data_IF_953436190968
#
_entry.id   IF_953436190968
#
_cell.length_a   1.000
_cell.length_b   1.000
_cell.length_c   1.000
_cell.angle_alpha   90.00
_cell.angle_beta   90.00
_cell.angle_gamma   90.00
#
_symmetry.space_group_name_H-M   'P 1'
#
loop_
_entity.id
_entity.type
_entity.pdbx_description
1 polymer ?
#
# COMPACT_ATOMS: atom_id res chain seq x y z
N UNK A 1 -8.88 -18.87 -6.49
CA UNK A 1 -8.01 -19.29 -5.01
C UNK A 1 -7.37 -17.82 -4.45
N UNK A 2 -7.01 -17.59 -3.19
CA UNK A 2 -6.56 -16.48 -3.08
C UNK A 2 -4.71 -17.17 -3.05
N UNK A 3 -3.55 -16.68 -3.62
CA UNK A 3 -2.37 -16.89 -3.66
C UNK A 3 -1.48 -16.41 -2.58
N UNK A 4 -1.59 -16.80 -1.55
CA UNK A 4 -1.15 -16.35 -0.06
C UNK A 4 0.04 -15.47 -0.44
N UNK A 5 1.16 -16.54 -0.73
CA UNK A 5 2.36 -16.63 -0.99
C UNK A 5 2.71 -14.91 -1.76
N UNK A 6 1.76 -14.65 -2.63
CA UNK A 6 1.43 -13.82 -3.77
C UNK A 6 1.48 -12.32 -2.90
N UNK A 7 0.51 -12.70 -2.20
CA UNK A 7 -0.31 -11.71 -1.93
C UNK A 7 0.51 -11.11 -0.27
N UNK A 8 1.51 -11.96 0.58
CA UNK A 8 2.76 -11.40 1.73
C UNK A 8 3.50 -10.94 0.91
N UNK A 9 3.75 -11.16 -0.40
CA UNK A 9 5.05 -10.63 -1.23
C UNK A 9 4.24 -9.10 -1.43
N UNK A 10 3.57 -8.88 -2.08
CA UNK A 10 2.58 -7.56 -2.52
C UNK A 10 2.61 -6.92 -1.03
N UNK A 11 2.05 -7.27 -0.21
CA UNK A 11 1.69 -6.77 1.07
C UNK A 11 3.03 -5.97 2.03
N UNK A 12 4.28 -6.75 2.15
CA UNK A 12 5.12 -6.21 2.51
C UNK A 12 5.97 -5.06 1.29
N UNK A 13 5.84 -5.55 0.19
CA UNK A 13 6.34 -4.09 -0.81
C UNK A 13 5.46 -3.19 -0.81
N UNK A 14 3.69 -2.70 -0.41
CA UNK A 14 3.06 -1.79 0.48
C UNK A 14 3.79 -1.10 1.54
N UNK A 15 3.66 -2.03 2.44
CA UNK A 15 4.60 -1.71 3.47
C UNK A 15 5.82 -0.69 3.63
N UNK A 16 6.62 -1.39 2.61
CA UNK A 16 7.57 -0.19 2.50
C UNK A 16 7.74 0.80 1.81
N UNK A 17 7.00 0.31 0.39
CA UNK A 17 6.33 1.92 0.32
C UNK A 17 5.67 3.05 0.32
N UNK A 18 4.99 2.67 1.32
CA UNK A 18 3.85 3.67 2.35
C UNK A 18 5.15 3.86 3.67
N UNK A 19 5.57 3.38 4.11
CA UNK A 19 6.93 4.09 4.80
C UNK A 19 7.85 4.53 4.34
N UNK A 20 8.29 4.31 3.18
CA UNK A 20 9.48 5.58 2.50
C UNK A 20 8.37 6.84 1.90
N UNK A 21 7.24 6.58 1.44
CA UNK A 21 6.18 7.74 1.66
C UNK A 21 6.41 8.50 2.63
N UNK A 22 5.49 7.87 3.66
CA UNK A 22 5.68 8.77 4.90
C UNK A 22 6.73 9.82 5.38
N UNK A 23 7.96 9.22 5.29
CA UNK A 23 9.49 10.22 5.07
C UNK A 23 9.43 10.92 3.87
N UNK A 24 9.13 10.61 2.93
CA UNK A 24 8.89 11.48 1.56
C UNK A 24 8.41 12.78 1.78
N UNK A 25 6.59 12.46 2.69
CA UNK A 25 6.21 13.43 2.30
C UNK A 25 6.06 14.35 3.67
N UNK A 26 6.84 13.60 4.93
CA UNK A 26 6.45 14.13 6.05
C UNK A 26 8.14 14.84 6.58
N UNK A 27 9.27 14.50 6.15
CA UNK A 27 10.55 14.85 6.09
C UNK A 27 11.21 16.37 6.26
N UNK A 28 10.26 16.81 5.72
CA UNK A 28 10.53 18.67 5.00
C UNK A 28 9.83 18.60 6.94
N UNK A 29 8.95 18.32 7.30
CA UNK A 29 8.58 18.93 8.74
C UNK A 29 9.45 18.56 9.83
N UNK A 30 9.95 17.39 9.48
CA UNK A 30 11.35 17.01 11.03
C UNK A 30 12.79 17.56 10.59
N UNK A 31 13.44 17.66 9.30
CA UNK A 31 14.30 18.06 9.14
C UNK A 31 14.31 19.64 7.61
N UNK A 32 14.80 20.19 8.73
CA UNK A 32 15.07 21.78 7.91
C UNK A 32 16.03 21.39 6.35
N UNK A 33 16.91 20.35 6.44
CA UNK A 33 17.56 20.42 5.36
C UNK A 33 16.52 19.56 4.07
N UNK A 34 15.67 18.76 4.44
CA UNK A 34 14.68 18.48 3.56
C UNK A 34 13.48 19.77 2.93
N UNK A 35 13.57 20.19 4.13
CA UNK A 35 12.69 21.59 3.71
C UNK A 35 13.54 22.52 2.87
N UNK A 36 14.98 22.61 2.49
CA UNK A 36 15.48 23.70 1.49
C UNK A 36 15.77 22.55 0.56
N UNK A 37 15.19 21.20 0.20
CA UNK A 37 16.03 20.24 -0.53
C UNK A 37 14.66 20.00 -0.93
N UNK A 38 13.33 20.51 -1.88
CA UNK A 38 12.28 19.46 -1.65
C UNK A 38 12.43 18.48 -3.44
N UNK A 39 13.62 18.75 -4.28
CA UNK A 39 14.20 18.40 -5.46
C UNK A 39 14.39 16.64 -4.57
N UNK A 40 14.99 16.39 -3.67
CA UNK A 40 15.53 15.14 -3.23
C UNK A 40 14.53 14.44 -2.64
N UNK A 41 13.33 15.06 -2.18
CA UNK A 41 12.03 14.65 -1.89
C UNK A 41 11.60 13.73 -3.01
N UNK A 42 11.22 14.79 -4.16
CA UNK A 42 11.05 14.72 -5.32
C UNK A 42 11.93 12.99 -6.04
N UNK A 43 12.93 13.02 -6.02
CA UNK A 43 13.90 12.26 -6.63
C UNK A 43 13.47 10.79 -6.23
N UNK A 44 13.56 11.22 -4.69
CA UNK A 44 13.51 9.62 -4.02
C UNK A 44 12.09 9.26 -4.25
N UNK A 45 11.33 9.63 -4.84
CA UNK A 45 9.77 9.11 -5.21
C UNK A 45 10.01 7.81 -6.70
N UNK A 46 11.16 8.40 -7.33
CA UNK A 46 11.30 6.91 -8.30
C UNK A 46 11.50 5.68 -7.53
N UNK A 47 12.20 5.77 -6.63
CA UNK A 47 11.93 4.27 -5.57
C UNK A 47 11.09 3.65 -5.16
N UNK A 48 10.20 4.96 -4.55
CA UNK A 48 8.78 4.88 -4.02
C UNK A 48 7.56 3.77 -5.31
N UNK A 49 8.05 4.26 -6.44
CA UNK A 49 7.37 4.02 -7.44
C UNK A 49 7.35 2.52 -7.82
N UNK A 50 8.69 2.63 -7.63
CA UNK A 50 8.83 0.55 -7.77
C UNK A 50 8.39 -0.34 -7.09
N UNK A 51 8.58 0.32 -5.76
CA UNK A 51 7.90 -0.67 -4.14
C UNK A 51 6.10 -0.92 -5.05
N UNK A 52 5.40 0.67 -4.96
CA UNK A 52 4.27 0.30 -5.58
C UNK A 52 4.17 -0.62 -6.54
N UNK A 53 4.86 -0.18 -7.75
CA UNK A 53 4.49 -1.30 -8.75
C UNK A 53 4.65 -2.87 -8.50
N UNK A 54 6.01 -2.96 -7.59
CA UNK A 54 6.16 -4.71 -7.05
C UNK A 54 4.84 -4.85 -6.51
N UNK A 55 4.80 -3.83 -5.14
CA UNK A 55 3.46 -4.46 -4.58
C UNK A 55 1.64 -4.54 -5.35
N UNK A 56 1.55 -3.63 -6.16
CA UNK A 56 0.72 -3.53 -7.05
C UNK A 56 0.57 -5.40 -8.07
N UNK A 57 1.35 -5.21 -8.81
CA UNK A 57 1.96 -6.58 -9.27
C UNK A 57 1.69 -7.94 -8.46
N UNK A 58 2.16 -8.18 -7.53
CA UNK A 58 2.25 -9.37 -6.61
C UNK A 58 0.68 -9.56 -5.92
N UNK A 59 0.43 -8.18 -5.76
CA UNK A 59 -1.41 -8.41 -5.25
C UNK A 59 -2.70 -9.07 -6.09
N UNK A 60 -2.59 -7.88 -7.43
CA UNK A 60 -2.90 -8.72 -8.30
C UNK A 60 -2.79 -9.79 -9.05
N UNK A 61 -1.34 -10.59 -8.52
CA UNK A 61 -1.55 -11.71 -8.96
C UNK A 61 -1.98 -13.01 -7.99
N UNK A 62 -2.34 -12.42 -7.08
CA UNK A 62 -3.06 -13.36 -5.89
C UNK A 62 -4.44 -13.41 -5.58
N UNK A 63 -4.61 -12.10 -6.75
CA UNK A 63 -6.48 -12.28 -6.80
C UNK A 63 -6.57 -12.63 -8.09
N UNK A 64 -5.96 -13.41 -8.70
CA UNK A 64 -6.30 -13.96 -10.33
C UNK A 64 -6.33 -12.60 -11.45
N UNK A 65 -5.72 -11.57 -11.05
CA UNK A 65 -5.54 -10.32 -11.98
C UNK A 65 -6.68 -9.56 -11.82
N UNK A 66 -7.24 -9.91 -10.23
CA UNK A 66 -8.29 -8.72 -10.22
C UNK A 66 -7.19 -7.04 -9.33
N UNK A 67 -7.71 -5.97 -10.38
CA UNK A 67 -7.05 -4.65 -9.56
C UNK A 67 -7.14 -4.08 -8.53
N UNK A 68 -8.66 -3.74 -8.32
CA UNK A 68 -9.57 -3.36 -6.99
C UNK A 68 -8.68 -3.81 -5.67
N UNK A 69 -8.83 -5.59 -5.88
CA UNK A 69 -8.27 -5.35 -3.63
C UNK A 69 -7.05 -5.32 -3.91
N UNK A 70 -5.68 -5.37 -5.14
CA UNK A 70 -4.81 -4.35 -4.83
C UNK A 70 -4.55 -3.10 -4.22
N UNK A 71 -5.33 -2.24 -5.23
CA UNK A 71 -6.15 -0.86 -4.73
C UNK A 71 -6.54 -0.60 -3.47
N UNK A 72 -7.48 -0.93 -2.87
CA UNK A 72 -8.22 -1.44 -1.67
C UNK A 72 -7.07 -1.95 -0.20
N UNK A 73 -6.53 -2.64 -0.74
CA UNK A 73 -5.20 -3.49 0.30
C UNK A 73 -4.39 -2.39 0.57
N UNK A 74 -3.66 -1.61 -0.87
CA UNK A 74 -2.38 -0.79 -0.79
C UNK A 74 -3.34 0.56 0.17
N UNK A 75 -4.08 1.06 -0.39
CA UNK A 75 -4.50 2.40 0.35
C UNK A 75 -4.50 1.52 1.91
N UNK A 76 -5.41 0.90 2.37
CA UNK A 76 -6.03 0.27 3.79
C UNK A 76 -4.48 0.20 4.60
N UNK A 77 -3.11 -0.58 4.04
CA UNK A 77 -1.83 -0.38 4.34
C UNK A 77 -1.38 0.65 4.50
N UNK A 78 -1.59 1.60 4.14
CA UNK A 78 -0.98 3.46 3.64
C UNK A 78 -1.50 4.01 4.72
N UNK A 79 -2.73 4.16 5.03
CA UNK A 79 -3.31 4.79 6.28
C UNK A 79 -3.32 4.37 7.40
N UNK A 80 -2.90 2.76 7.27
CA UNK A 80 -1.99 2.16 8.80
C UNK A 80 -0.83 2.66 9.31
N UNK A 81 -0.24 2.55 8.15
CA UNK A 81 1.87 2.73 8.42
C UNK A 81 1.82 4.40 8.43
N UNK A 82 0.75 5.28 7.40
CA UNK A 82 1.15 6.77 8.33
C UNK A 82 0.52 6.86 9.25
N UNK A 83 -0.99 6.83 9.69
CA UNK A 83 -1.16 6.71 11.52
C UNK A 83 0.24 6.74 12.21
N UNK A 84 0.76 5.07 11.88
CA UNK A 84 1.73 4.77 12.89
C UNK A 84 2.81 5.62 12.88
N UNK A 85 3.18 6.29 11.80
CA UNK A 85 4.50 6.93 11.37
C UNK A 85 4.21 8.29 12.43
N UNK A 86 2.89 8.98 12.19
CA UNK A 86 2.32 10.08 13.05
C UNK A 86 2.81 9.75 14.73
N UNK A 87 2.67 9.06 15.15
CA UNK A 87 2.09 8.68 16.16
C UNK A 87 3.83 8.51 16.93
N UNK A 88 4.58 7.70 15.93
CA UNK A 88 6.21 7.24 16.51
C UNK A 88 6.80 8.55 16.48
N UNK A 89 6.76 9.56 15.09
CA UNK A 89 7.48 10.48 14.91
C UNK A 89 7.60 12.04 15.24
N UNK A 90 6.16 12.00 15.15
CA UNK A 90 5.71 13.28 15.14
C UNK A 90 4.98 12.95 16.65
N UNK A 91 5.06 12.55 17.45
CA UNK A 91 3.81 12.16 18.73
C UNK A 91 2.69 12.80 18.89
N UNK A 92 2.09 12.66 17.74
CA UNK A 92 0.60 13.01 17.12
C UNK A 92 -0.05 11.89 17.64
N UNK A 93 -1.06 12.45 18.97
CA UNK A 93 -1.90 10.92 19.24
C UNK A 93 -3.35 10.30 18.42
N UNK A 94 -3.53 9.49 18.72
CA UNK A 94 -4.37 8.70 17.71
C UNK A 94 -5.87 8.98 18.34
N UNK A 95 -6.42 10.06 17.49
CA UNK A 95 -7.86 10.95 17.94
C UNK A 95 -8.96 9.96 18.11
N UNK A 96 -10.00 9.47 18.52
CA UNK A 96 -10.89 8.78 18.32
C UNK A 96 -11.50 8.78 16.67
N UNK A 97 -11.40 9.73 15.86
CA UNK A 97 -11.91 9.70 14.46
C UNK A 97 -10.92 9.53 13.85
N UNK A 98 -8.93 9.01 13.80
CA UNK A 98 -8.36 8.63 13.81
C UNK A 98 -8.64 7.14 13.59
N UNK A 99 -9.13 6.79 14.97
CA UNK A 99 -9.12 5.36 15.52
C UNK A 99 -10.69 4.54 14.47
N UNK A 100 -11.36 5.34 14.57
CA UNK A 100 -12.58 5.07 13.68
C UNK A 100 -12.44 4.97 12.30
N UNK A 101 -11.11 5.89 11.43
CA UNK A 101 -10.76 5.71 9.85
C UNK A 101 -9.79 4.46 10.30
N UNK A 102 -8.87 4.30 11.43
CA UNK A 102 -8.28 2.70 11.32
C UNK A 102 -9.36 1.65 11.05
N UNK A 103 -10.14 1.56 12.02
CA UNK A 103 -10.69 0.29 12.07
C UNK A 103 -11.50 0.46 10.67
N UNK A 104 -11.70 1.66 9.79
CA UNK A 104 -12.44 1.54 8.34
C UNK A 104 -12.03 0.67 7.72
N UNK A 105 -10.65 1.04 7.45
CA UNK A 105 -9.52 0.26 6.59
C UNK A 105 -9.52 -0.80 6.78
N UNK A 106 -8.95 -1.71 8.05
CA UNK A 106 -9.22 -3.02 8.98
C UNK A 106 -10.40 -3.78 8.15
N UNK A 107 -11.24 -3.36 8.32
CA UNK A 107 -12.48 -3.90 8.02
C UNK A 107 -12.45 -3.64 5.99
N UNK A 108 -12.20 -2.42 5.32
CA UNK A 108 -11.94 -2.70 3.76
C UNK A 108 -10.55 -3.90 3.31
N UNK A 109 -9.50 -3.79 3.93
CA UNK A 109 -8.78 -5.13 3.94
C UNK A 109 -9.41 -6.12 3.86
N UNK A 110 -9.88 -7.06 5.23
CA UNK A 110 -11.00 -7.65 5.34
C UNK A 110 -11.85 -8.12 4.45
N UNK A 111 -12.66 -7.03 4.06
CA UNK A 111 -13.80 -7.55 2.84
C UNK A 111 -12.78 -8.12 1.71
N UNK A 112 -11.88 -7.12 1.29
CA UNK A 112 -10.98 -7.63 -0.27
C UNK A 112 -10.75 -9.26 0.01
N UNK A 113 -9.79 -9.61 1.13
CA UNK A 113 -9.09 -11.19 1.27
C UNK A 113 -10.21 -12.17 1.71
N UNK A 114 -11.31 -11.50 2.79
CA UNK A 114 -12.08 -12.62 2.88
C UNK A 114 -13.36 -12.79 2.09
N UNK A 115 -14.41 -11.85 1.59
CA UNK A 115 -14.92 -11.94 0.99
C UNK A 115 -14.65 -13.04 -0.43
N UNK A 116 -15.04 -14.03 -0.84
CA UNK A 116 -15.20 -14.43 -1.82
C UNK A 116 -16.09 -14.18 -3.27
N UNK A 117 -15.79 -14.10 -4.23
CA UNK A 117 -16.78 -13.04 -4.96
C UNK A 117 -16.29 -13.88 -6.19
N UNK A 118 -17.60 -14.48 -7.32
CA UNK A 118 -17.04 -14.99 -8.28
C UNK A 118 -16.55 -14.37 -9.64
N UNK A 119 -16.24 -13.23 -9.35
CA UNK A 119 -15.87 -12.17 -10.26
C UNK A 119 -15.14 -12.51 -11.45
N UNK A 120 -15.00 -14.11 -11.58
CA UNK A 120 -14.15 -14.47 -12.79
C UNK A 120 -14.77 -14.37 -14.52
N UNK A 121 -15.57 -13.65 -14.38
CA UNK A 121 -16.46 -13.30 -15.85
C UNK A 121 -16.16 -12.31 -16.66
N UNK A 122 -15.46 -11.55 -16.23
CA UNK A 122 -15.12 -10.18 -16.79
C UNK A 122 -13.35 -10.05 -17.34
N UNK A 123 -12.37 -11.05 -16.52
CA UNK A 123 -11.44 -11.02 -16.80
C UNK A 123 -10.45 -11.47 -17.93
N UNK A 124 -11.04 -11.56 -19.12
CA UNK A 124 -10.38 -12.15 -20.01
C UNK A 124 -9.14 -10.89 -20.97
N UNK A 125 -8.68 -9.92 -20.24
CA UNK A 125 -7.70 -8.84 -21.25
C UNK A 125 -7.04 -8.34 -20.33
N UNK A 126 -7.04 -8.91 -19.27
CA UNK A 126 -5.47 -8.51 -18.21
C UNK A 126 -4.66 -9.59 -18.28
N UNK A 127 -3.34 -8.95 -18.82
CA UNK A 127 -2.08 -9.36 -18.89
C UNK A 127 -1.59 -10.19 -17.03
N UNK A 128 -1.25 -11.22 -17.04
CA UNK A 128 -0.71 -10.84 -15.70
C UNK A 128 0.57 -11.41 -16.25
N UNK A 129 1.62 -10.87 -15.58
CA UNK A 129 3.14 -11.04 -16.40
C UNK A 129 3.64 -11.83 -15.41
N UNK A 130 3.05 -12.03 -14.18
CA UNK A 130 3.69 -13.01 -13.27
C UNK A 130 3.74 -14.56 -13.13
N UNK A 131 2.60 -14.82 -14.20
CA UNK A 131 2.78 -16.20 -13.66
C UNK A 131 3.42 -16.86 -14.99
N UNK A 132 3.93 -15.95 -15.73
CA UNK A 132 5.39 -16.55 -16.96
C UNK A 132 7.03 -16.61 -16.26
N UNK A 133 7.09 -16.52 -15.32
CA UNK A 133 8.50 -16.29 -14.41
C UNK A 133 8.19 -17.17 -13.46
N UNK A 134 7.87 -18.05 -12.61
CA UNK A 134 7.63 -19.29 -12.15
C UNK A 134 7.91 -20.06 -12.63
#
# INVERSE_FOLDING_TARGET
MIKTEFLLIGIFWFILGHVAVFFQLNGQFKWEWFAKNEWALALFGLIISFFYIWGTKYTVGAFDGLLWPARFIGFGIGMIVYALGLWIFFKEGISPKTLISLILCVILISIQVLWKTNDKENNNNIIIPVEKKV
#
